data_IF_646166854050
#
_entry.id   IF_646166854050
#
_cell.length_a   1.000
_cell.length_b   1.000
_cell.length_c   1.000
_cell.angle_alpha   90.00
_cell.angle_beta   90.00
_cell.angle_gamma   90.00
#
_symmetry.space_group_name_H-M   'P 1'
#
loop_
_entity.id
_entity.type
_entity.pdbx_description
1 polymer ?
#
# COMPACT_ATOMS: atom_id res chain seq x y z
N UNK A 1 -37.13 -31.31 -15.05
CA UNK A 1 -38.12 -30.23 -15.36
C UNK A 1 -37.27 -29.11 -16.35
N UNK A 2 -37.88 -28.41 -17.34
CA UNK A 2 -37.75 -27.20 -17.90
C UNK A 2 -37.53 -25.68 -17.38
N UNK A 3 -36.47 -25.38 -17.67
CA UNK A 3 -36.02 -23.33 -17.57
C UNK A 3 -35.87 -23.05 -18.40
N UNK A 4 -36.30 -21.99 -18.73
CA UNK A 4 -36.15 -20.81 -20.42
C UNK A 4 -34.62 -19.89 -19.69
N UNK A 5 -34.22 -19.58 -20.93
CA UNK A 5 -33.01 -18.57 -20.13
C UNK A 5 -33.61 -17.56 -19.54
N UNK A 6 -32.08 -16.70 -18.63
CA UNK A 6 -32.31 -15.77 -18.21
C UNK A 6 -32.47 -14.53 -19.29
N UNK A 7 -33.44 -13.23 -18.90
CA UNK A 7 -33.65 -12.20 -19.84
C UNK A 7 -32.54 -10.91 -19.92
N UNK A 8 -31.68 -11.23 -19.06
CA UNK A 8 -30.19 -10.52 -18.81
C UNK A 8 -28.62 -11.40 -19.17
N UNK A 9 -27.97 -10.96 -19.45
CA UNK A 9 -26.92 -11.72 -19.30
C UNK A 9 -26.18 -11.67 -17.89
N UNK A 10 -25.17 -12.68 -17.52
CA UNK A 10 -24.73 -13.18 -16.48
C UNK A 10 -25.77 -12.75 -15.14
N UNK A 11 -26.98 -14.15 -15.24
CA UNK A 11 -27.47 -14.51 -14.35
C UNK A 11 -27.51 -16.01 -13.39
N UNK A 12 -27.52 -16.50 -12.53
CA UNK A 12 -28.38 -17.91 -11.72
C UNK A 12 -29.24 -18.27 -11.60
N UNK A 13 -29.61 -19.74 -12.09
CA UNK A 13 -30.88 -20.20 -12.04
C UNK A 13 -30.74 -20.86 -10.18
N UNK A 14 -31.46 -20.02 -9.33
CA UNK A 14 -31.07 -21.03 -8.36
C UNK A 14 -32.43 -21.77 -7.94
N UNK A 15 -32.16 -23.08 -7.53
CA UNK A 15 -33.09 -24.41 -7.44
C UNK A 15 -33.18 -24.31 -5.99
N UNK A 16 -34.45 -24.13 -4.68
CA UNK A 16 -34.68 -24.66 -3.78
C UNK A 16 -35.11 -26.00 -3.77
N UNK A 17 -34.67 -26.85 -2.75
CA UNK A 17 -35.50 -27.88 -2.80
C UNK A 17 -34.78 -28.62 -1.30
N UNK A 18 -35.92 -29.12 -0.48
CA UNK A 18 -35.52 -29.97 0.77
C UNK A 18 -34.71 -30.98 0.60
N UNK A 19 -33.98 -31.51 1.35
CA UNK A 19 -33.23 -32.94 1.14
C UNK A 19 -32.54 -33.14 -0.39
N UNK A 20 -31.64 -32.45 -0.61
CA UNK A 20 -30.85 -32.20 -1.75
C UNK A 20 -30.01 -33.72 -2.41
N UNK A 21 -29.42 -33.97 -0.31
CA UNK A 21 -28.47 -35.11 -0.48
C UNK A 21 -29.22 -36.13 -0.66
N UNK A 22 -30.33 -36.41 -0.96
CA UNK A 22 -31.13 -37.57 -1.44
C UNK A 22 -31.37 -37.12 -2.90
N UNK A 23 -30.78 -37.22 -3.72
CA UNK A 23 -31.28 -36.70 -5.12
C UNK A 23 -29.77 -36.25 -5.77
N UNK A 24 -29.67 -37.21 -5.98
CA UNK A 24 -28.57 -37.16 -7.45
C UNK A 24 -28.57 -36.22 -8.92
N UNK A 25 -28.82 -35.35 -8.96
CA UNK A 25 -29.22 -34.32 -9.87
C UNK A 25 -28.34 -33.51 -10.45
N UNK A 26 -28.41 -32.98 -11.74
CA UNK A 26 -27.62 -31.79 -12.38
C UNK A 26 -28.34 -31.23 -13.41
N UNK A 27 -28.27 -29.82 -13.99
CA UNK A 27 -28.73 -29.04 -15.08
C UNK A 27 -27.99 -29.36 -16.43
N UNK A 28 -28.67 -29.12 -17.34
CA UNK A 28 -27.89 -29.35 -18.73
C UNK A 28 -28.51 -28.30 -19.88
N UNK A 29 -27.96 -28.00 -20.56
CA UNK A 29 -28.42 -27.29 -21.76
C UNK A 29 -29.37 -27.91 -22.61
N UNK A 30 -28.87 -29.31 -23.13
CA UNK A 30 -29.28 -29.81 -23.82
C UNK A 30 -30.04 -31.43 -23.40
N UNK A 31 -31.25 -32.08 -23.36
CA UNK A 31 -31.97 -33.55 -22.81
C UNK A 31 -32.81 -33.83 -23.75
N UNK A 32 -32.07 -34.83 -24.63
CA UNK A 32 -32.31 -35.76 -25.76
C UNK A 32 -32.77 -37.02 -25.62
N UNK A 33 -33.56 -37.62 -25.88
CA UNK A 33 -33.68 -39.23 -25.82
C UNK A 33 -33.42 -39.68 -24.03
N UNK A 34 -33.49 -39.20 -23.23
CA UNK A 34 -33.35 -39.51 -21.54
C UNK A 34 -31.75 -39.52 -21.29
N UNK A 35 -30.86 -38.51 -22.09
CA UNK A 35 -29.53 -38.14 -21.96
C UNK A 35 -29.36 -36.83 -21.88
N UNK A 36 -28.86 -36.18 -20.96
CA UNK A 36 -28.43 -34.75 -21.41
C UNK A 36 -26.68 -35.60 -21.82
N UNK A 37 -25.94 -34.10 -22.70
CA UNK A 37 -25.02 -34.36 -22.80
C UNK A 37 -24.09 -33.01 -22.70
N UNK A 38 -24.42 -32.80 -21.67
CA UNK A 38 -23.44 -31.21 -20.88
C UNK A 38 -23.88 -30.98 -19.59
N UNK A 39 -22.82 -31.53 -18.51
CA UNK A 39 -23.58 -30.75 -17.21
C UNK A 39 -22.93 -29.75 -17.11
N UNK A 40 -24.11 -29.14 -16.46
CA UNK A 40 -23.79 -27.44 -15.85
C UNK A 40 -23.18 -27.35 -14.65
N UNK A 41 -21.37 -26.80 -13.97
CA UNK A 41 -20.99 -26.89 -12.83
C UNK A 41 -21.89 -26.00 -12.01
N UNK A 42 -22.20 -26.68 -10.73
CA UNK A 42 -22.86 -26.36 -9.62
C UNK A 42 -21.83 -25.45 -9.08
N UNK A 43 -22.32 -24.18 -8.37
CA UNK A 43 -21.71 -23.16 -7.78
C UNK A 43 -22.37 -22.94 -6.65
N UNK A 44 -22.85 -23.60 -6.14
CA UNK A 44 -23.51 -23.69 -4.76
C UNK A 44 -22.71 -23.61 -3.66
N UNK A 45 -22.82 -23.35 -2.36
CA UNK A 45 -21.91 -23.55 -1.20
C UNK A 45 -22.19 -25.21 -0.48
N UNK A 46 -21.32 -25.76 0.07
CA UNK A 46 -21.45 -27.48 -0.14
C UNK A 46 -22.36 -27.69 1.26
N UNK A 47 -23.29 -27.21 2.17
CA UNK A 47 -24.21 -27.07 2.69
C UNK A 47 -25.66 -26.63 2.82
N UNK A 48 -25.89 -26.34 1.32
CA UNK A 48 -27.09 -25.41 1.10
C UNK A 48 -27.85 -26.42 0.80
N UNK A 49 -29.40 -26.31 0.85
CA UNK A 49 -30.93 -26.83 0.23
C UNK A 49 -30.94 -26.24 -0.86
N UNK A 50 -30.05 -25.80 -1.70
CA UNK A 50 -29.95 -25.19 -3.04
C UNK A 50 -28.74 -25.25 -4.13
N UNK A 51 -29.30 -25.53 -5.20
CA UNK A 51 -28.19 -25.91 -6.10
C UNK A 51 -28.42 -24.40 -7.23
N UNK A 52 -27.33 -23.86 -7.76
CA UNK A 52 -27.22 -22.62 -7.90
C UNK A 52 -25.84 -23.05 -9.70
N UNK A 53 -26.78 -22.92 -10.48
CA UNK A 53 -26.21 -22.79 -12.00
C UNK A 53 -26.21 -22.00 -12.72
N UNK A 54 -24.94 -21.15 -13.19
CA UNK A 54 -24.65 -19.65 -14.27
C UNK A 54 -25.42 -20.02 -15.29
N UNK A 55 -26.21 -19.05 -15.59
CA UNK A 55 -26.53 -19.64 -17.25
C UNK A 55 -25.95 -18.76 -18.41
N UNK A 56 -25.88 -19.74 -19.56
CA UNK A 56 -25.61 -18.92 -21.20
C UNK A 56 -26.78 -18.42 -21.49
N UNK A 57 -26.85 -17.27 -21.76
CA UNK A 57 -27.96 -16.37 -22.28
C UNK A 57 -28.22 -16.92 -23.63
N UNK A 58 -27.19 -17.58 -24.13
CA UNK A 58 -27.23 -17.84 -26.17
C UNK A 58 -28.47 -19.19 -25.77
N UNK A 59 -28.66 -20.10 -24.53
CA UNK A 59 -29.27 -21.41 -24.46
C UNK A 59 -30.84 -21.26 -24.07
N UNK A 60 -31.66 -21.43 -25.34
CA UNK A 60 -33.11 -20.96 -24.97
C UNK A 60 -33.71 -21.54 -23.89
N UNK A 61 -33.36 -22.87 -23.48
CA UNK A 61 -34.24 -23.73 -22.34
C UNK A 61 -33.03 -24.70 -22.25
N UNK A 62 -33.00 -24.82 -20.23
CA UNK A 62 -32.00 -25.59 -19.30
C UNK A 62 -33.42 -26.97 -18.92
N UNK A 63 -32.38 -28.00 -18.76
CA UNK A 63 -33.39 -29.00 -18.00
C UNK A 63 -32.53 -29.06 -17.27
N UNK A 64 -33.16 -29.69 -15.84
CA UNK A 64 -32.66 -29.94 -14.53
C UNK A 64 -33.15 -31.70 -14.62
N UNK A 65 -32.72 -32.56 -14.71
CA UNK A 65 -32.38 -34.04 -14.46
C UNK A 65 -31.87 -34.32 -13.48
N UNK A 66 -32.92 -35.51 -12.90
CA UNK A 66 -32.74 -36.14 -11.28
C UNK A 66 -32.59 -37.54 -12.24
N UNK A 67 -31.07 -37.58 -11.91
CA UNK A 67 -30.33 -39.08 -11.94
C UNK A 67 -31.02 -40.36 -11.53
N UNK A 68 -30.87 -39.99 -10.05
CA UNK A 68 -31.52 -40.99 -8.97
C UNK A 68 -32.46 -40.32 -7.64
N UNK A 69 -32.41 -41.35 -6.62
CA UNK A 69 -33.45 -40.73 -5.73
C UNK A 69 -33.56 -41.80 -4.58
N UNK A 70 -32.73 -41.40 -3.64
CA UNK A 70 -32.04 -42.50 -2.34
C UNK A 70 -33.01 -43.20 -1.77
N UNK A 71 -34.32 -42.57 -1.57
CA UNK A 71 -35.28 -42.67 -0.43
C UNK A 71 -36.65 -41.98 -1.24
N UNK A 72 -37.74 -42.20 -1.05
CA UNK A 72 -39.05 -41.95 -1.29
C UNK A 72 -39.39 -40.94 -0.66
N UNK A 73 -39.83 -39.33 -1.01
CA UNK A 73 -39.92 -38.12 -0.59
C UNK A 73 -40.77 -37.54 -1.90
N UNK A 74 -41.46 -36.27 -1.47
CA UNK A 74 -41.80 -35.24 -1.75
C UNK A 74 -41.06 -33.99 -2.34
N UNK A 75 -40.80 -34.07 -3.51
CA UNK A 75 -40.10 -33.12 -4.48
C UNK A 75 -40.83 -31.58 -4.40
N UNK A 76 -40.41 -30.40 -3.34
CA UNK A 76 -41.12 -29.14 -3.10
C UNK A 76 -39.86 -28.35 -3.68
N UNK A 77 -40.23 -27.93 -5.01
CA UNK A 77 -38.78 -26.89 -6.20
C UNK A 77 -39.81 -25.73 -6.10
N UNK A 78 -38.53 -24.85 -5.27
CA UNK A 78 -38.76 -23.35 -5.31
C UNK A 78 -37.60 -22.88 -6.53
N UNK A 79 -37.56 -21.87 -7.49
CA UNK A 79 -36.93 -21.63 -8.47
C UNK A 79 -37.07 -20.38 -8.63
N UNK A 80 -35.87 -19.19 -8.96
CA UNK A 80 -35.38 -18.18 -9.02
C UNK A 80 -34.06 -17.57 -10.20
N UNK A 81 -34.37 -16.68 -10.64
CA UNK A 81 -33.46 -15.97 -11.70
C UNK A 81 -32.76 -14.68 -10.86
N UNK A 82 -31.45 -14.73 -10.24
CA UNK A 82 -30.71 -13.50 -9.16
C UNK A 82 -29.05 -13.48 -10.39
N UNK A 83 -29.37 -11.53 -10.54
CA UNK A 83 -27.82 -11.36 -10.95
C UNK A 83 -27.16 -12.18 -10.24
N UNK A 84 -26.17 -12.85 -11.32
CA UNK A 84 -24.98 -13.26 -10.58
C UNK A 84 -23.45 -12.24 -9.47
N UNK A 85 -24.03 -11.09 -9.42
CA UNK A 85 -22.89 -10.52 -8.58
C UNK A 85 -23.75 -10.18 -7.71
N UNK A 86 -25.39 -9.96 -7.33
CA UNK A 86 -26.13 -9.84 -6.32
C UNK A 86 -26.21 -11.55 -5.26
N UNK A 87 -26.29 -12.57 -6.11
CA UNK A 87 -26.14 -14.03 -5.70
C UNK A 87 -24.57 -13.94 -4.54
N UNK A 88 -23.20 -13.43 -5.34
CA UNK A 88 -22.13 -13.53 -5.12
C UNK A 88 -21.80 -12.79 -3.49
N UNK A 89 -22.45 -11.34 -3.80
CA UNK A 89 -22.10 -10.42 -2.70
C UNK A 89 -23.47 -11.01 -1.64
N UNK A 90 -25.08 -11.04 -1.47
CA UNK A 90 -25.55 -11.49 -0.60
C UNK A 90 -25.11 -12.70 0.15
N UNK A 91 -24.55 -13.93 -0.55
CA UNK A 91 -24.27 -15.04 0.35
C UNK A 91 -22.57 -14.80 0.93
N UNK A 92 -21.79 -13.73 0.43
CA UNK A 92 -20.70 -13.11 1.72
C UNK A 92 -20.76 -12.21 2.38
N UNK A 93 -22.18 -11.64 2.28
CA UNK A 93 -22.12 -10.28 2.96
C UNK A 93 -21.91 -9.88 4.31
N UNK A 94 -22.45 -10.85 5.17
CA UNK A 94 -22.43 -11.12 6.51
C UNK A 94 -21.01 -11.75 7.20
N UNK A 95 -20.26 -12.54 6.46
CA UNK A 95 -18.63 -13.02 6.35
C UNK A 95 -18.36 -11.72 6.36
N UNK A 96 -17.90 -11.26 5.31
CA UNK A 96 -17.13 -9.45 5.32
C UNK A 96 -17.58 -8.54 5.64
N UNK A 97 -18.35 -8.37 6.66
CA UNK A 97 -19.07 -7.85 7.83
C UNK A 97 -18.29 -8.28 8.90
N UNK A 98 -18.40 -9.31 9.27
CA UNK A 98 -18.03 -10.09 10.29
C UNK A 98 -16.35 -10.08 10.70
N UNK A 99 -15.54 -10.22 9.53
CA UNK A 99 -14.03 -9.87 8.77
C UNK A 99 -13.95 -8.48 8.96
N UNK A 100 -14.71 -7.65 8.50
CA UNK A 100 -14.43 -5.70 8.64
C UNK A 100 -14.20 -5.94 10.26
N UNK A 101 -15.78 -6.35 10.90
CA UNK A 101 -15.37 -5.76 12.12
C UNK A 101 -14.78 -6.61 13.50
N UNK A 102 -14.02 -7.53 12.86
CA UNK A 102 -12.72 -8.23 13.59
C UNK A 102 -11.64 -7.82 13.40
N UNK A 103 -11.34 -7.26 12.27
CA UNK A 103 -9.94 -6.36 11.67
C UNK A 103 -10.10 -5.13 11.89
N UNK A 104 -10.77 -4.55 12.71
CA UNK A 104 -10.98 -2.97 12.80
C UNK A 104 -9.68 -2.98 13.79
N UNK A 105 -8.87 -2.04 13.96
CA UNK A 105 -7.58 -1.39 14.86
C UNK A 105 -8.38 -0.50 15.98
N UNK A 106 -7.93 -0.59 17.42
CA UNK A 106 -8.27 0.44 18.05
C UNK A 106 -7.38 1.73 17.92
N UNK A 107 -8.55 2.45 17.81
CA UNK A 107 -7.80 4.12 17.66
C UNK A 107 -7.62 4.68 19.15
N UNK A 108 -7.64 4.61 20.00
CA UNK A 108 -7.16 5.04 21.16
C UNK A 108 -6.15 5.72 20.82
N UNK A 109 -5.24 4.91 20.85
CA UNK A 109 -3.48 4.90 21.18
C UNK A 109 -3.10 6.16 20.04
N UNK A 110 -4.07 6.19 18.82
CA UNK A 110 -3.76 7.17 18.27
C UNK A 110 -4.68 8.23 18.31
N UNK A 111 -5.36 8.44 18.62
CA UNK A 111 -6.92 9.35 18.73
C UNK A 111 -5.59 10.32 20.06
N UNK A 112 -5.70 9.83 21.27
CA UNK A 112 -4.62 10.12 22.75
C UNK A 112 -3.25 10.66 22.15
N UNK A 113 -2.64 10.08 20.74
CA UNK A 113 -1.15 10.41 20.90
C UNK A 113 -0.15 11.80 21.25
N UNK A 114 0.52 12.35 21.84
CA UNK A 114 0.92 13.33 22.21
C UNK A 114 -0.22 13.61 23.71
N UNK A 115 -1.33 14.05 23.46
CA UNK A 115 -2.48 14.32 24.86
C UNK A 115 -2.80 13.61 26.12
N UNK A 116 -2.01 12.13 25.89
CA UNK A 116 -2.35 10.88 27.18
C UNK A 116 -1.24 9.63 26.85
N UNK A 117 -1.02 9.87 25.67
CA UNK A 117 -0.17 8.30 25.09
C UNK A 117 1.07 9.61 25.07
N UNK A 118 2.15 8.80 26.01
CA UNK A 118 3.73 9.30 25.26
C UNK A 118 4.18 8.31 24.67
N UNK A 119 4.14 8.60 23.36
CA UNK A 119 4.99 7.44 22.00
C UNK A 119 5.99 6.86 22.53
N UNK A 120 6.82 6.99 23.47
CA UNK A 120 7.76 6.11 24.39
C UNK A 120 7.74 4.51 24.67
N UNK A 121 6.32 5.39 25.22
CA UNK A 121 5.48 3.68 26.07
C UNK A 121 4.59 2.65 24.91
N UNK A 122 5.00 3.09 23.56
CA UNK A 122 4.11 2.20 22.86
C UNK A 122 4.73 0.94 22.14
N UNK A 123 4.18 -0.34 22.33
CA UNK A 123 4.88 -1.25 21.87
C UNK A 123 5.07 -1.89 20.63
N UNK A 124 5.62 -0.44 20.11
CA UNK A 124 5.51 -0.20 17.96
C UNK A 124 5.27 -1.91 17.61
N UNK A 125 6.13 -2.75 17.77
CA UNK A 125 6.24 -4.13 17.05
C UNK A 125 5.01 -4.83 16.80
N UNK A 126 4.63 -4.78 18.14
CA UNK A 126 3.22 -5.30 18.13
C UNK A 126 1.78 -4.86 17.69
N UNK A 127 1.75 -3.64 17.48
CA UNK A 127 0.74 -2.41 17.18
C UNK A 127 1.15 -2.63 15.70
N UNK A 128 2.27 -2.61 14.88
CA UNK A 128 2.50 -2.90 13.79
C UNK A 128 2.15 -4.15 13.01
N UNK A 129 2.78 -5.22 13.72
CA UNK A 129 2.42 -6.38 12.94
C UNK A 129 1.05 -6.92 13.34
N UNK A 130 -0.11 -6.09 14.45
CA UNK A 130 -1.58 -6.52 14.44
C UNK A 130 -2.12 -5.90 12.95
N UNK A 131 -1.60 -4.79 13.05
CA UNK A 131 -1.91 -3.95 11.54
C UNK A 131 -1.59 -4.23 10.77
N UNK A 132 -0.70 -5.05 10.17
CA UNK A 132 -0.08 -5.52 8.84
C UNK A 132 -1.21 -7.25 8.90
N UNK A 133 -1.37 -7.69 10.01
CA UNK A 133 -2.40 -9.18 10.24
C UNK A 133 -3.55 -8.85 9.39
N UNK A 134 -3.95 -7.55 10.36
CA UNK A 134 -5.45 -7.29 9.96
C UNK A 134 -5.97 -6.41 8.71
N UNK A 135 -4.61 -5.43 8.30
CA UNK A 135 -4.61 -4.98 7.46
C UNK A 135 -4.81 -6.30 5.75
N UNK A 136 -3.83 -7.45 6.08
CA UNK A 136 -4.02 -8.58 5.54
C UNK A 136 -5.00 -9.07 4.94
N UNK A 137 -6.09 -9.60 5.75
CA UNK A 137 -7.10 -9.68 5.99
C UNK A 137 -8.81 -8.56 5.64
N UNK A 138 -8.45 -7.33 5.56
CA UNK A 138 -9.05 -6.79 4.50
C UNK A 138 -8.91 -6.28 3.34
N UNK A 139 -7.71 -6.63 3.04
CA UNK A 139 -7.05 -6.71 1.66
C UNK A 139 -7.49 -7.58 0.72
N UNK A 140 -7.80 -9.24 1.39
CA UNK A 140 -8.33 -10.13 0.56
C UNK A 140 -9.92 -9.77 0.60
N UNK A 141 -11.07 -9.18 1.76
CA UNK A 141 -12.22 -8.78 1.27
C UNK A 141 -12.10 -7.49 0.11
N UNK A 142 -11.09 -6.75 0.32
CA UNK A 142 -11.20 -5.71 -0.82
C UNK A 142 -11.02 -6.95 -2.34
N UNK A 143 -10.45 -7.37 -2.11
CA UNK A 143 -10.08 -8.30 -3.57
C UNK A 143 -11.24 -9.01 -4.29
N UNK A 144 -11.57 -9.55 -3.04
CA UNK A 144 -12.94 -10.39 -3.68
C UNK A 144 -14.31 -9.20 -3.76
N UNK A 145 -14.77 -8.14 -3.41
CA UNK A 145 -15.30 -6.89 -3.60
C UNK A 145 -15.17 -6.57 -5.02
N UNK A 146 -13.47 -6.41 -5.62
CA UNK A 146 -13.19 -5.70 -6.68
C UNK A 146 -13.84 -6.92 -7.89
N UNK A 147 -13.81 -8.44 -7.40
CA UNK A 147 -13.97 -9.27 -8.83
C UNK A 147 -15.80 -9.03 -8.56
N UNK A 148 -16.64 -9.02 -7.66
CA UNK A 148 -17.92 -8.86 -7.70
C UNK A 148 -17.98 -7.43 -8.18
N UNK A 149 -17.47 -6.18 -8.19
CA UNK A 149 -17.69 -5.02 -9.36
C UNK A 149 -17.32 -5.43 -10.36
N UNK A 150 -16.44 -5.92 -10.80
CA UNK A 150 -15.90 -6.04 -12.67
C UNK A 150 -17.26 -6.92 -12.96
N UNK A 151 -17.89 -7.37 -12.21
CA UNK A 151 -19.25 -8.34 -13.02
C UNK A 151 -20.64 -7.44 -13.10
N UNK A 152 -20.67 -5.76 -12.22
CA UNK A 152 -21.86 -5.30 -12.27
C UNK A 152 -22.41 -4.86 -13.44
N UNK A 153 -23.52 -5.17 -13.75
CA UNK A 153 -24.32 -4.42 -14.70
C UNK A 153 -24.03 -2.63 -15.14
N UNK A 154 -24.22 -2.73 -16.57
CA UNK A 154 -23.98 -1.00 -16.10
C UNK A 154 -24.67 -0.26 -16.07
N UNK A 155 -26.11 0.12 -15.33
CA UNK A 155 -26.82 0.06 -14.64
C UNK A 155 -27.10 0.57 -13.12
N UNK A 156 -26.41 -0.36 -12.89
CA UNK A 156 -26.56 -0.90 -11.19
C UNK A 156 -26.06 0.18 -10.88
N UNK A 157 -24.78 1.57 -11.53
CA UNK A 157 -24.49 2.40 -10.65
C UNK A 157 -24.82 3.65 -9.73
N UNK A 158 -26.04 3.62 -10.79
CA UNK A 158 -26.93 4.94 -10.02
C UNK A 158 -28.55 3.85 -9.34
N UNK A 159 -28.28 3.05 -8.89
CA UNK A 159 -29.88 1.47 -8.40
C UNK A 159 -30.11 2.20 -6.84
N UNK A 160 -31.19 2.60 -6.68
CA UNK A 160 -31.74 2.34 -5.03
C UNK A 160 -31.71 0.64 -5.07
N UNK A 161 -31.08 -0.35 -5.41
CA UNK A 161 -30.98 -1.56 -5.08
C UNK A 161 -30.30 -2.09 -3.87
N UNK A 162 -30.83 -2.57 -2.70
CA UNK A 162 -30.52 -2.94 -1.52
C UNK A 162 -29.24 -3.25 -1.48
N UNK A 163 -28.91 -4.18 -2.01
CA UNK A 163 -27.89 -5.17 -2.14
C UNK A 163 -26.58 -3.80 -2.86
N UNK A 164 -27.10 -3.35 -3.77
CA UNK A 164 -25.90 -2.59 -4.48
C UNK A 164 -25.59 -1.60 -3.34
N UNK A 165 -26.41 -1.05 -2.46
CA UNK A 165 -26.27 0.00 -1.60
C UNK A 165 -25.25 -0.75 -0.42
N UNK A 166 -25.98 -1.48 0.36
CA UNK A 166 -24.96 -2.42 0.97
C UNK A 166 -23.48 -2.77 0.53
N UNK A 167 -23.32 -3.06 -0.66
CA UNK A 167 -21.95 -3.33 -1.62
C UNK A 167 -21.23 -1.75 -1.23
N UNK A 168 -22.08 -0.60 -1.54
CA UNK A 168 -21.07 0.32 -1.78
C UNK A 168 -20.61 0.80 -0.21
N UNK A 169 -21.85 0.43 1.07
CA UNK A 169 -21.53 0.91 2.46
C UNK A 169 -20.28 -0.05 2.90
N UNK A 170 -20.48 -1.49 2.88
CA UNK A 170 -19.13 -1.89 2.77
C UNK A 170 -17.74 -1.75 2.27
N UNK A 171 -17.83 -1.51 0.96
CA UNK A 171 -16.83 -0.95 0.70
C UNK A 171 -15.95 0.57 0.89
N UNK A 172 -17.17 1.75 1.70
CA UNK A 172 -16.71 2.68 1.88
C UNK A 172 -15.79 2.07 3.27
N UNK A 173 -16.26 1.70 4.21
CA UNK A 173 -15.55 1.50 5.63
C UNK A 173 -14.40 0.87 5.74
N UNK A 174 -14.96 -0.56 4.17
CA UNK A 174 -13.42 -0.73 4.13
C UNK A 174 -11.92 -0.23 3.79
N UNK A 175 -12.76 1.06 2.78
CA UNK A 175 -11.51 1.70 2.49
C UNK A 175 -11.56 2.44 3.63
N UNK A 176 -11.69 2.89 4.18
CA UNK A 176 -11.79 3.88 5.05
C UNK A 176 -11.07 3.17 6.43
N UNK A 177 -10.89 1.89 6.62
CA UNK A 177 -10.29 1.28 7.84
C UNK A 177 -9.38 1.41 7.44
N UNK A 178 -8.78 0.46 5.86
CA UNK A 178 -7.18 0.56 5.25
C UNK A 178 -7.28 1.33 5.52
N UNK A 179 -7.18 2.84 4.71
CA UNK A 179 -6.64 4.29 4.77
C UNK A 179 -6.14 4.54 6.27
N UNK A 180 -6.95 4.40 7.40
CA UNK A 180 -6.86 4.55 8.98
C UNK A 180 -5.56 3.38 8.73
N UNK A 181 -5.85 2.03 9.23
CA UNK A 181 -4.65 1.16 9.24
C UNK A 181 -3.01 1.88 8.30
N UNK A 182 -3.25 2.53 7.36
CA UNK A 182 -1.76 2.83 6.91
C UNK A 182 -1.30 4.13 7.72
N UNK A 183 -2.12 5.20 7.63
CA UNK A 183 -1.58 6.49 8.43
C UNK A 183 -1.35 5.98 9.76
N UNK A 184 -1.88 4.95 10.37
CA UNK A 184 -1.53 4.57 11.97
C UNK A 184 -0.49 4.08 11.90
N UNK A 185 -0.14 2.96 10.63
CA UNK A 185 1.45 2.41 10.08
C UNK A 185 2.58 3.09 10.31
N UNK A 186 2.12 4.36 9.58
CA UNK A 186 2.94 5.59 9.47
C UNK A 186 3.24 6.48 10.46
N UNK A 187 2.37 7.08 11.05
CA UNK A 187 2.61 7.38 12.66
C UNK A 187 3.75 6.15 13.31
N UNK A 188 3.11 5.27 13.43
CA UNK A 188 3.64 4.24 14.54
C UNK A 188 5.43 4.13 13.92
N UNK A 189 5.60 3.91 12.53
CA UNK A 189 7.03 4.09 12.15
C UNK A 189 7.81 5.43 12.62
N UNK A 190 6.65 6.28 11.91
CA UNK A 190 8.03 7.37 12.21
C UNK A 190 8.32 7.66 13.61
N UNK A 191 7.65 7.57 15.00
CA UNK A 191 7.83 7.48 16.58
C UNK A 191 9.13 6.35 16.70
N UNK A 192 8.66 4.89 16.33
CA UNK A 192 9.55 4.43 16.58
C UNK A 192 11.08 4.40 15.84
N UNK A 193 11.55 5.19 14.94
CA UNK A 193 12.65 5.80 14.06
C UNK A 193 12.75 6.81 14.86
N UNK A 194 12.30 7.34 14.98
CA UNK A 194 12.06 8.55 16.24
C UNK A 194 13.76 7.77 17.30
N UNK A 195 12.26 6.54 17.82
CA UNK A 195 13.01 6.74 19.58
C UNK A 195 14.39 5.31 18.98
N UNK A 196 14.20 5.05 17.88
CA UNK A 196 15.89 4.16 17.43
C UNK A 196 16.82 4.56 17.07
N UNK A 197 16.41 6.10 16.75
CA UNK A 197 17.83 7.03 16.36
C UNK A 197 18.32 8.15 17.97
N UNK A 198 17.11 8.37 18.61
CA UNK A 198 17.36 9.27 19.25
C UNK A 198 18.66 9.68 19.89
N UNK A 199 19.86 8.51 20.24
CA UNK A 199 21.20 8.66 20.97
C UNK A 199 22.05 8.64 19.55
N UNK A 200 21.95 8.87 18.45
CA UNK A 200 22.64 8.13 17.20
C UNK A 200 22.79 8.96 15.98
N UNK A 201 22.91 10.49 16.17
CA UNK A 201 22.80 11.58 15.23
C UNK A 201 23.49 10.80 13.46
N UNK A 202 24.68 9.85 13.38
CA UNK A 202 24.98 9.48 12.42
C UNK A 202 23.45 8.35 11.87
N UNK A 203 23.07 7.60 12.59
CA UNK A 203 21.86 6.87 12.43
C UNK A 203 20.83 7.45 11.88
N UNK A 204 19.88 9.24 12.76
CA UNK A 204 19.10 9.98 12.47
C UNK A 204 19.38 10.38 11.23
N UNK A 205 20.54 11.05 11.08
CA UNK A 205 21.12 11.63 8.91
C UNK A 205 20.89 10.78 7.86
N UNK A 206 21.16 9.61 8.60
CA UNK A 206 20.59 8.13 7.24
C UNK A 206 19.00 7.73 7.15
N UNK A 207 18.33 8.33 8.04
CA UNK A 207 17.20 8.33 8.02
C UNK A 207 16.09 9.45 7.74
N UNK A 208 16.87 10.29 7.52
CA UNK A 208 16.49 12.07 6.84
C UNK A 208 15.15 11.72 6.51
N UNK A 209 15.36 11.03 5.05
CA UNK A 209 14.06 10.65 4.18
C UNK A 209 12.97 10.08 4.31
N UNK A 210 12.92 9.33 5.54
CA UNK A 210 11.94 8.54 6.25
C UNK A 210 10.74 10.12 7.27
N UNK A 211 12.08 10.57 7.73
CA UNK A 211 10.84 12.43 8.52
C UNK A 211 10.67 13.12 7.79
N UNK A 212 11.25 13.27 6.66
CA UNK A 212 10.78 14.30 5.71
C UNK A 212 9.18 13.92 4.31
N UNK A 213 9.33 12.24 4.59
CA UNK A 213 8.49 11.67 3.58
C UNK A 213 7.08 11.88 4.77
N UNK A 214 7.54 11.83 6.16
CA UNK A 214 6.19 11.52 7.32
C UNK A 214 5.34 13.21 7.39
N UNK A 215 6.30 14.56 7.11
CA UNK A 215 6.18 15.87 7.19
C UNK A 215 5.39 16.24 5.64
N UNK A 216 5.81 15.62 4.45
CA UNK A 216 5.55 16.03 3.34
C UNK A 216 4.15 15.56 3.43
N UNK A 217 3.12 15.07 4.05
CA UNK A 217 2.57 14.53 4.05
C UNK A 217 1.29 14.66 4.83
N UNK A 218 1.74 15.54 5.87
CA UNK A 218 1.27 16.45 6.87
C UNK A 218 -0.25 16.48 7.22
N UNK A 219 -0.81 16.95 5.80
CA UNK A 219 -2.54 17.14 5.56
C UNK A 219 -3.16 15.96 5.80
N UNK A 220 -2.63 14.50 5.85
CA UNK A 220 -3.25 13.13 6.15
C UNK A 220 -3.69 12.78 7.58
N UNK A 221 -2.95 13.60 8.37
CA UNK A 221 -2.93 13.37 9.98
C UNK A 221 -3.41 14.56 10.80
N UNK A 222 -4.51 13.87 11.35
CA UNK A 222 -4.83 15.12 12.49
C UNK A 222 -3.59 15.88 13.31
N UNK A 223 -4.39 17.01 13.85
CA UNK A 223 -3.53 18.07 14.36
C UNK A 223 -3.01 17.67 15.73
N UNK A 224 -2.96 16.71 16.52
CA UNK A 224 -2.85 15.94 17.86
C UNK A 224 -1.22 14.91 17.10
N UNK A 225 -1.91 14.62 16.17
CA UNK A 225 -0.41 13.88 15.40
C UNK A 225 0.95 14.54 15.25
N UNK A 226 0.50 15.56 14.50
CA UNK A 226 0.98 16.37 13.78
C UNK A 226 2.33 16.93 14.90
N UNK A 227 1.24 17.70 15.68
CA UNK A 227 1.97 18.63 17.07
C UNK A 227 3.00 17.60 17.64
N UNK A 228 2.34 16.28 18.11
CA UNK A 228 3.07 15.78 18.38
C UNK A 228 4.22 14.98 17.57
N UNK A 229 4.44 14.72 16.37
CA UNK A 229 5.31 14.64 16.00
C UNK A 229 6.25 15.89 15.63
N UNK A 230 5.99 16.92 15.46
CA UNK A 230 7.14 18.27 15.60
C UNK A 230 7.62 18.42 16.95
N UNK A 231 6.71 17.88 17.83
CA UNK A 231 7.56 18.25 19.17
C UNK A 231 8.89 17.48 18.91
N UNK A 232 8.58 16.09 18.97
CA UNK A 232 9.48 14.61 18.63
C UNK A 232 11.20 15.37 17.77
N UNK A 233 10.25 15.98 16.90
CA UNK A 233 11.69 16.59 15.95
C UNK A 233 12.05 17.62 16.24
N UNK A 234 11.61 18.46 17.15
CA UNK A 234 12.31 20.21 18.00
C UNK A 234 13.48 19.64 18.35
N UNK A 235 13.16 18.43 19.39
CA UNK A 235 14.04 17.79 20.38
C UNK A 235 15.33 17.62 19.50
N UNK A 236 14.69 16.76 18.85
CA UNK A 236 16.03 16.09 17.38
C UNK A 236 16.85 16.89 16.94
N UNK A 237 16.25 18.06 16.09
CA UNK A 237 16.87 19.02 15.65
C UNK A 237 17.80 20.00 16.31
N UNK A 238 17.29 20.04 17.69
CA UNK A 238 18.15 20.98 18.12
C UNK A 238 19.77 20.33 18.90
N UNK A 239 20.22 19.05 18.88
CA UNK A 239 21.12 18.21 18.61
C UNK A 239 21.59 17.80 17.27
N UNK A 240 21.27 18.15 16.42
CA UNK A 240 22.28 18.72 14.51
C UNK A 240 23.42 19.41 15.20
N UNK A 241 22.88 20.75 15.31
CA UNK A 241 24.26 21.11 14.90
C UNK A 241 25.38 20.88 15.96
N UNK A 242 25.35 21.04 16.93
CA UNK A 242 26.34 20.85 18.24
C UNK A 242 27.60 19.51 17.51
N UNK A 243 26.50 18.35 17.24
CA UNK A 243 27.02 17.21 16.12
C UNK A 243 27.67 17.67 15.06
N UNK A 244 27.05 18.20 14.11
CA UNK A 244 28.23 18.78 12.76
C UNK A 244 29.37 19.70 13.10
N UNK A 245 29.19 19.90 13.98
CA UNK A 245 30.11 21.37 14.53
C UNK A 245 31.66 20.54 14.71
N UNK A 246 31.16 19.76 16.10
CA UNK A 246 32.21 18.53 16.49
C UNK A 246 32.41 17.91 15.23
N UNK A 247 32.12 17.67 14.20
CA UNK A 247 32.33 16.28 12.76
C UNK A 247 33.22 17.43 12.08
N UNK A 248 32.81 18.81 12.45
CA UNK A 248 33.75 19.96 11.53
C UNK A 248 35.11 19.86 12.12
N UNK A 249 35.22 19.69 13.49
CA UNK A 249 35.83 20.31 14.28
C UNK A 249 37.19 19.52 14.38
N UNK A 250 36.63 17.86 14.03
CA UNK A 250 37.72 16.31 13.91
C UNK A 250 38.60 16.30 12.55
N UNK A 251 37.56 16.76 11.40
CA UNK A 251 38.35 16.71 10.43
C UNK A 251 39.76 17.17 9.92
N UNK A 252 40.49 16.22 9.30
CA UNK A 252 41.73 16.73 9.20
C UNK A 252 42.16 16.40 7.89
N UNK A 253 41.03 16.52 7.11
CA UNK A 253 41.57 16.15 5.01
C UNK A 253 40.41 17.16 4.88
N UNK A 254 41.22 17.27 3.09
CA UNK A 254 40.19 17.87 2.20
C UNK A 254 39.38 17.73 1.55
N UNK A 255 38.73 16.15 2.04
CA UNK A 255 37.56 15.92 1.39
C UNK A 255 36.15 16.32 1.67
N UNK A 256 35.28 15.90 0.95
CA UNK A 256 34.50 16.99 1.06
C UNK A 256 33.34 16.26 2.62
N UNK A 257 32.53 17.25 3.00
CA UNK A 257 32.12 16.79 4.32
C UNK A 257 30.31 16.18 3.56
N UNK A 258 30.79 15.03 4.40
CA UNK A 258 29.55 14.41 4.50
C UNK A 258 28.20 14.40 5.60
N UNK A 259 27.28 15.49 5.02
CA UNK A 259 26.55 16.49 5.78
C UNK A 259 25.30 16.64 4.75
N UNK A 260 23.93 15.98 5.05
CA UNK A 260 22.84 16.40 4.38
C UNK A 260 22.05 16.90 4.67
N UNK A 261 23.07 18.61 4.48
CA UNK A 261 22.34 20.05 4.11
C UNK A 261 21.46 19.99 4.05
N UNK A 262 21.11 19.78 2.62
CA UNK A 262 19.77 19.92 1.95
C UNK A 262 18.65 19.15 2.56
N UNK A 263 18.67 18.02 3.13
CA UNK A 263 17.53 16.83 3.85
C UNK A 263 17.23 17.69 4.91
N UNK A 264 18.17 18.45 5.84
CA UNK A 264 18.10 18.83 7.15
C UNK A 264 17.24 19.85 7.09
N UNK A 265 17.44 21.09 5.80
CA UNK A 265 16.82 22.37 5.70
C UNK A 265 15.99 21.69 5.62
N UNK A 266 15.19 21.14 4.45
CA UNK A 266 14.14 20.06 4.11
C UNK A 266 13.12 20.08 5.79
N UNK A 267 13.96 19.19 6.60
CA UNK A 267 13.37 18.66 7.51
C UNK A 267 13.17 20.07 8.66
N UNK A 268 13.67 20.91 8.53
CA UNK A 268 13.01 22.13 9.69
C UNK A 268 12.49 22.77 9.05
N UNK A 269 12.57 22.74 7.43
CA UNK A 269 11.18 23.68 7.05
C UNK A 269 9.94 22.88 7.26
N UNK A 270 9.46 21.63 6.70
CA UNK A 270 8.64 20.46 6.78
C UNK A 270 7.86 20.18 8.15
N UNK A 271 8.94 20.28 9.31
CA UNK A 271 8.58 20.44 10.60
C UNK A 271 8.00 21.56 11.34
N UNK A 272 7.72 22.66 10.39
CA UNK A 272 7.32 24.00 10.64
C UNK A 272 8.33 24.55 11.75
N UNK A 273 9.72 24.49 11.87
CA UNK A 273 10.79 25.11 12.49
C UNK A 273 11.83 25.87 11.52
N UNK A 274 11.92 26.74 12.09
CA UNK A 274 13.30 27.75 11.75
C UNK A 274 14.24 27.08 11.90
N UNK A 275 15.16 27.29 10.93
CA UNK A 275 16.40 26.44 11.08
C UNK A 275 17.22 27.57 12.14
N UNK A 276 17.77 26.65 13.49
CA UNK A 276 19.02 27.43 14.01
C UNK A 276 20.32 28.48 13.36
N UNK A 277 20.28 29.42 14.06
CA UNK A 277 21.48 30.20 13.45
C UNK A 277 23.07 29.30 13.31
N UNK A 278 22.86 28.61 13.62
CA UNK A 278 24.40 27.74 14.37
C UNK A 278 24.36 26.01 13.40
N UNK A 279 23.17 26.05 12.79
CA UNK A 279 23.13 24.93 11.86
C UNK A 279 23.23 25.92 10.67
N UNK A 280 22.29 26.98 10.21
CA UNK A 280 22.71 27.65 8.97
C UNK A 280 24.16 28.23 8.94
N UNK A 281 24.94 28.65 9.47
CA UNK A 281 26.36 28.76 9.71
C UNK A 281 26.98 27.48 9.31
N UNK A 282 26.80 26.00 9.76
CA UNK A 282 27.12 24.87 9.27
C UNK A 282 27.06 24.83 8.25
N UNK A 283 25.34 24.68 7.70
CA UNK A 283 25.31 24.85 6.13
C UNK A 283 26.04 25.56 5.09
N UNK A 284 26.00 26.88 5.49
CA UNK A 284 27.02 27.45 4.79
C UNK A 284 28.03 27.24 4.36
N UNK A 285 28.83 26.64 5.85
CA UNK A 285 30.80 26.49 5.65
C UNK A 285 30.81 25.44 5.07
N UNK A 286 29.90 24.26 5.22
CA UNK A 286 30.13 22.68 4.11
C UNK A 286 29.61 22.96 2.85
N UNK A 287 28.85 23.82 2.55
CA UNK A 287 28.74 24.62 1.11
C UNK A 287 29.76 24.70 0.40
N UNK A 288 30.49 26.07 1.08
CA UNK A 288 31.66 26.62 0.75
C UNK A 288 32.74 25.42 0.82
N UNK A 289 32.99 24.87 1.76
CA UNK A 289 33.93 24.15 1.59
C UNK A 289 34.15 22.77 0.85
N UNK A 290 32.82 22.27 0.67
CA UNK A 290 32.49 21.32 -0.43
C UNK A 290 33.06 21.59 -1.98
N UNK A 291 32.38 22.65 -2.48
CA UNK A 291 32.73 23.33 -3.78
C UNK A 291 34.14 23.07 -3.50
N UNK A 292 35.00 23.87 -2.44
CA UNK A 292 36.59 23.82 -2.54
C UNK A 292 37.33 22.59 -2.81
N UNK A 293 36.75 21.80 -2.25
CA UNK A 293 37.67 20.29 -1.81
C UNK A 293 37.37 19.72 -3.26
N UNK A 294 36.09 19.50 -3.72
CA UNK A 294 35.36 19.00 -5.10
C UNK A 294 36.77 20.05 -6.16
N UNK A 295 36.72 21.36 -6.12
CA UNK A 295 37.70 21.67 -7.43
C UNK A 295 39.03 21.52 -6.70
N UNK A 296 39.65 20.98 -5.49
CA UNK A 296 41.28 20.91 -5.45
C UNK A 296 40.88 19.27 -5.59
N UNK A 297 40.20 18.75 -5.82
CA UNK A 297 40.06 16.67 -6.18
C UNK A 297 40.27 17.05 -7.40
N UNK A 298 39.38 17.50 -8.53
CA UNK A 298 39.49 17.54 -10.05
C UNK A 298 40.68 18.20 -10.12
N UNK A 299 41.06 19.39 -9.82
CA UNK A 299 42.47 20.02 -9.94
C UNK A 299 43.95 19.05 -9.63
N UNK A 300 43.84 18.14 -8.79
CA UNK A 300 44.78 17.00 -8.35
C UNK A 300 44.27 15.94 -9.72
N UNK A 301 43.43 15.33 -9.67
CA UNK A 301 43.06 14.46 -10.79
C UNK A 301 43.77 14.94 -12.30
N UNK A 302 43.04 15.81 -12.43
CA UNK A 302 43.81 16.87 -13.94
C UNK A 302 45.32 16.91 -14.02
N UNK A 303 45.82 17.28 -13.04
CA UNK A 303 47.47 16.84 -12.32
C UNK A 303 48.28 15.97 -12.80
N UNK A 304 47.33 14.38 -12.57
CA UNK A 304 47.57 13.48 -12.40
C UNK A 304 48.05 12.63 -13.79
N UNK A 305 46.50 12.80 -14.07
CA UNK A 305 46.45 12.85 -15.77
C UNK A 305 47.21 13.05 -16.93
N UNK A 306 48.18 14.23 -16.07
CA UNK A 306 48.77 15.21 -17.12
C UNK A 306 50.26 14.21 -16.98
N UNK A 307 50.74 13.90 -15.47
CA UNK A 307 51.70 13.33 -15.44
C UNK A 307 51.90 12.01 -16.01
N UNK A 308 50.77 11.17 -16.06
CA UNK A 308 50.16 10.02 -16.86
C UNK A 308 50.76 9.75 -18.28
N UNK A 309 50.02 11.01 -19.05
CA UNK A 309 50.22 11.20 -19.97
C UNK A 309 51.57 11.18 -20.34
N UNK A 310 52.23 12.22 -20.02
CA UNK A 310 53.55 12.31 -20.17
C UNK A 310 54.38 11.23 -19.74
N UNK A 311 54.02 10.33 -18.92
CA UNK A 311 55.25 9.50 -18.26
C UNK A 311 55.20 7.95 -19.50
N UNK A 312 53.59 8.20 -20.04
CA UNK A 312 53.51 7.34 -21.01
C UNK A 312 53.43 7.56 -22.13
N UNK A 313 53.32 8.85 -23.14
CA UNK A 313 54.17 9.34 -23.92
C UNK A 313 55.70 8.66 -24.47
N UNK A 314 55.97 8.31 -26.06
CA UNK A 314 57.29 7.99 -25.81
C UNK A 314 58.34 8.82 -26.38
N UNK A 315 57.10 10.05 -26.37
CA UNK A 315 57.61 11.38 -26.63
C UNK A 315 58.11 12.51 -26.04
N UNK A 316 58.74 13.49 -25.65
CA UNK A 316 58.69 14.54 -25.54
C UNK A 316 57.43 15.31 -25.83
N UNK A 317 56.61 16.00 -24.93
CA UNK A 317 55.35 16.51 -25.04
C UNK A 317 55.68 17.98 -26.53
N UNK A 318 54.66 17.53 -27.24
CA UNK A 318 55.27 18.83 -28.52
C UNK A 318 55.42 20.46 -27.88
N UNK A 319 55.13 21.70 -28.49
CA UNK A 319 54.95 22.65 -28.01
C UNK A 319 54.07 23.14 -27.73
N UNK A 320 53.19 22.69 -28.46
CA UNK A 320 51.70 22.99 -28.00
C UNK A 320 50.94 22.27 -26.92
N UNK A 321 51.17 21.37 -26.80
CA UNK A 321 50.63 20.28 -25.27
C UNK A 321 50.65 21.25 -23.76
N UNK A 322 51.16 21.72 -23.24
CA UNK A 322 51.05 23.03 -22.27
C UNK A 322 49.95 23.99 -23.04
N UNK A 323 49.90 24.46 -24.18
CA UNK A 323 48.94 26.21 -24.61
C UNK A 323 48.02 24.56 -24.87
N UNK A 324 47.65 23.91 -25.03
CA UNK A 324 46.13 23.47 -25.48
C UNK A 324 45.83 23.10 -23.97
N UNK A 325 46.60 22.73 -22.87
CA UNK A 325 46.14 21.90 -22.33
C UNK A 325 45.48 23.08 -20.73
N UNK A 326 46.15 24.32 -20.65
CA UNK A 326 45.93 25.27 -20.39
C UNK A 326 44.39 25.88 -19.77
N UNK A 327 43.99 25.86 -21.61
CA UNK A 327 42.13 26.16 -21.06
C UNK A 327 41.42 25.18 -20.55
N UNK A 328 42.01 23.82 -21.01
CA UNK A 328 41.38 22.75 -20.25
C UNK A 328 41.55 22.60 -18.77
N UNK A 329 42.80 23.29 -17.84
CA UNK A 329 42.37 23.74 -16.45
C UNK A 329 41.77 24.51 -16.17
N UNK A 330 41.74 25.85 -16.82
CA UNK A 330 40.80 26.80 -16.35
C UNK A 330 39.17 26.68 -16.16
N UNK A 331 38.80 25.72 -17.11
CA UNK A 331 37.32 24.93 -17.11
C UNK A 331 36.92 24.40 -16.18
N UNK A 332 37.85 23.47 -15.17
CA UNK A 332 37.35 23.05 -14.06
C UNK A 332 37.63 23.28 -12.57
#
# INVERSE_FOLDING_TARGET
>A
MTFPAALKPNFYLVLKAARLEQLNSHLTRQFTKGKGDIKIAEESAANDDLLVYKLDQTVPVFTWVIEEVLAEMVLDLDYRYVPVWRYRFETKNAEFQSILARNKVSRDNYDNLGNGVNPENLRFDEILNEIRTKSGNLKAIQGELLEIEAIFPPDIKNSDDKAYLDYTGLRQELEEELRFHENYSNVLNFFKREKETRNNNTTFSESLSEFNRFFADKSRYPEHVRRAAEKAMAQRLSTVAPFYENKIRQKRDVSPLDIPVDELEKLFKESGRASDPQFQAIAKFTRAFNRNAEALAGTRKGLNDIMARTRNSSNWPSDNFYTNLVPEMDRL
#
